data_IF_768204750749
#
_entry.id   IF_768204750749
#
_cell.length_a   1.000
_cell.length_b   1.000
_cell.length_c   1.000
_cell.angle_alpha   90.00
_cell.angle_beta   90.00
_cell.angle_gamma   90.00
#
_symmetry.space_group_name_H-M   'P 1'
#
loop_
_entity.id
_entity.type
_entity.pdbx_description
1 polymer ?
#
# COMPACT_ATOMS: atom_id res chain seq x y z
N UNK A 1 -3.70 -5.81 10.21
CA UNK A 1 -4.80 -5.38 9.87
C UNK A 1 -5.56 -5.53 10.97
N UNK A 2 -5.90 -4.21 11.23
CA UNK A 2 -6.88 -3.97 12.69
C UNK A 2 -8.49 -4.25 12.40
N UNK A 3 -9.02 -4.85 13.37
CA UNK A 3 -10.88 -4.83 12.74
C UNK A 3 -11.35 -3.97 13.72
N UNK A 4 -12.83 -3.17 13.13
CA UNK A 4 -13.37 -2.01 14.38
C UNK A 4 -14.47 -2.06 14.00
N UNK A 5 -15.29 -1.64 14.46
CA UNK A 5 -16.77 -1.27 14.13
C UNK A 5 -17.18 0.39 13.94
N UNK A 6 -17.84 1.27 13.45
CA UNK A 6 -17.95 2.58 13.06
C UNK A 6 -18.12 3.30 14.46
N UNK A 7 -18.68 2.22 15.89
CA UNK A 7 -18.53 3.64 17.08
C UNK A 7 -17.60 3.47 17.47
N UNK A 8 -16.39 2.33 17.57
CA UNK A 8 -15.62 2.61 18.09
C UNK A 8 -14.09 3.04 17.47
N UNK A 9 -14.20 2.95 16.03
CA UNK A 9 -13.15 4.14 15.26
C UNK A 9 -13.72 5.30 15.71
N UNK A 10 -14.76 5.94 15.76
CA UNK A 10 -15.21 7.20 16.14
C UNK A 10 -14.49 7.46 17.16
N UNK A 11 -14.73 6.55 18.06
CA UNK A 11 -14.41 6.89 19.82
C UNK A 11 -12.79 7.54 19.70
N UNK A 12 -11.87 6.23 19.06
CA UNK A 12 -10.42 6.22 18.93
C UNK A 12 -10.16 6.73 17.34
N UNK A 13 -10.62 8.09 16.67
CA UNK A 13 -10.24 8.33 15.57
C UNK A 13 -9.10 8.39 14.90
N UNK A 14 -8.36 9.25 16.03
CA UNK A 14 -6.96 9.34 15.43
C UNK A 14 -6.07 8.72 15.77
N UNK A 15 -6.33 8.21 16.93
CA UNK A 15 -4.90 6.93 17.18
C UNK A 15 -5.08 5.84 16.07
N UNK A 16 -6.10 5.57 15.52
CA UNK A 16 -6.81 4.83 14.32
C UNK A 16 -5.81 5.58 12.92
N UNK A 17 -5.78 6.51 12.54
CA UNK A 17 -5.46 7.40 11.71
C UNK A 17 -3.62 7.60 11.76
N UNK A 18 -3.25 7.88 12.76
CA UNK A 18 -1.86 7.73 13.14
C UNK A 18 -1.20 6.27 13.52
N UNK A 19 -2.06 5.35 13.86
CA UNK A 19 -1.77 3.95 13.23
C UNK A 19 -1.28 3.69 11.80
N UNK A 20 -2.24 3.67 10.67
CA UNK A 20 -2.53 3.70 9.39
C UNK A 20 -1.16 4.48 8.56
N UNK A 21 -0.94 5.44 9.08
CA UNK A 21 0.21 6.55 8.65
C UNK A 21 1.69 6.04 9.32
N UNK A 22 1.74 5.93 10.19
CA UNK A 22 3.34 5.50 10.85
C UNK A 22 3.72 4.13 10.75
N UNK A 23 2.57 2.71 10.79
CA UNK A 23 2.81 1.60 10.58
C UNK A 23 2.54 0.99 9.43
N UNK A 24 1.89 1.75 8.65
CA UNK A 24 1.21 1.43 7.26
C UNK A 24 0.05 0.22 7.54
N UNK A 25 -0.36 0.44 8.62
CA UNK A 25 -1.59 -0.48 9.43
C UNK A 25 -2.79 -0.26 8.66
N UNK A 26 -3.63 -2.02 8.13
CA UNK A 26 -4.65 -1.98 7.33
C UNK A 26 -5.98 -1.75 8.23
N UNK A 27 -6.88 -0.84 8.58
CA UNK A 27 -8.02 -1.04 8.92
C UNK A 27 -9.32 -1.63 8.49
N UNK A 28 -9.95 -2.60 9.29
CA UNK A 28 -11.26 -2.97 8.58
C UNK A 28 -12.44 -2.06 9.69
N UNK A 29 -13.04 -1.71 9.03
CA UNK A 29 -14.11 -1.06 9.85
C UNK A 29 -15.41 -1.48 9.11
N UNK A 30 -16.19 -2.25 10.32
CA UNK A 30 -17.67 -3.12 9.87
C UNK A 30 -18.29 -2.20 10.55
N UNK A 31 -19.11 -2.03 9.38
CA UNK A 31 -21.21 -1.45 9.02
C UNK A 31 -22.14 -2.32 9.55
N UNK A 32 -23.29 -1.35 9.43
CA UNK A 32 -24.63 -2.04 8.96
C UNK A 32 -24.70 -2.49 7.60
N UNK A 33 -24.21 -1.82 6.65
CA UNK A 33 -24.33 -1.62 5.03
C UNK A 33 -23.25 -2.65 4.44
N UNK A 34 -22.07 -3.00 4.98
CA UNK A 34 -20.61 -3.30 5.02
C UNK A 34 -19.66 -3.16 5.37
N UNK A 35 -18.39 -3.45 4.67
CA UNK A 35 -17.21 -2.97 5.73
C UNK A 35 -16.48 -2.04 4.79
N UNK A 36 -15.54 -1.35 5.25
CA UNK A 36 -14.96 -0.18 4.83
C UNK A 36 -13.36 -0.48 5.12
N UNK A 37 -12.22 0.00 4.06
CA UNK A 37 -11.08 -0.29 4.39
C UNK A 37 -10.24 0.82 4.72
N UNK A 38 -9.49 1.08 5.64
CA UNK A 38 -8.91 2.55 5.83
C UNK A 38 -7.18 2.21 5.77
N UNK A 39 -6.66 2.96 4.97
CA UNK A 39 -5.52 3.20 4.54
C UNK A 39 -4.72 4.35 4.51
N UNK A 40 -3.17 4.28 5.05
CA UNK A 40 -2.39 5.46 4.73
C UNK A 40 -2.78 5.88 3.38
N UNK A 41 -2.84 7.32 2.81
CA UNK A 41 -2.55 7.76 1.11
C UNK A 41 -1.41 7.14 0.33
N UNK A 42 -0.16 7.07 1.14
CA UNK A 42 0.92 6.46 0.73
C UNK A 42 0.67 5.17 0.16
N UNK A 43 0.10 4.45 1.29
CA UNK A 43 -0.04 2.47 0.50
C UNK A 43 -1.28 2.85 -0.30
N UNK A 44 -2.70 3.26 -0.34
CA UNK A 44 -3.18 3.75 -1.44
C UNK A 44 -2.52 3.88 -2.84
N UNK A 45 -1.70 5.26 -2.97
CA UNK A 45 -0.77 5.26 -4.12
C UNK A 45 0.03 3.98 -4.26
N UNK A 46 0.80 3.44 -3.44
CA UNK A 46 1.47 2.57 -3.93
C UNK A 46 0.60 1.38 -4.96
N UNK A 47 -0.28 0.91 -4.09
CA UNK A 47 -1.73 0.10 -4.38
C UNK A 47 -1.74 0.39 -5.75
N UNK A 48 -2.22 2.11 -6.55
CA UNK A 48 -2.88 2.46 -8.13
C UNK A 48 -1.30 1.94 -8.74
N UNK A 49 -0.03 2.62 -7.86
CA UNK A 49 0.98 1.82 -9.35
C UNK A 49 1.54 1.06 -9.27
N UNK A 50 0.97 0.12 -8.63
CA UNK A 50 1.15 -1.40 -8.64
C UNK A 50 0.49 -1.77 -9.31
N UNK A 51 -0.72 -1.56 -9.46
CA UNK A 51 -1.70 -1.91 -10.23
C UNK A 51 -1.50 -1.51 -11.90
N UNK A 52 -1.31 -0.37 -11.91
CA UNK A 52 -1.01 0.41 -12.99
C UNK A 52 0.28 -0.58 -13.55
N UNK A 53 1.45 -0.62 -13.24
CA UNK A 53 2.57 -1.24 -13.50
C UNK A 53 2.45 -2.68 -14.38
N UNK A 54 1.10 -3.59 -13.42
CA UNK A 54 1.31 -4.97 -13.65
C UNK A 54 0.19 -5.15 -14.76
N UNK A 55 -0.39 -3.71 -14.73
CA UNK A 55 -1.33 -3.57 -16.11
C UNK A 55 -0.43 -3.57 -17.52
N UNK A 56 0.56 -3.68 -17.56
CA UNK A 56 1.50 -3.11 -19.24
C UNK A 56 2.05 -4.57 -18.90
N UNK A 57 1.19 -4.94 -20.09
CA UNK A 57 2.31 -6.46 -20.73
C UNK A 57 3.47 -6.47 -21.36
N UNK A 58 3.94 -7.50 -19.96
CA UNK A 58 5.23 -8.02 -20.47
C UNK A 58 6.29 -6.83 -18.98
N UNK A 59 5.45 -5.91 -18.12
CA UNK A 59 6.15 -5.26 -17.36
C UNK A 59 6.32 -5.51 -16.04
N UNK A 60 5.81 -6.55 -15.01
CA UNK A 60 6.45 -7.28 -14.35
C UNK A 60 7.03 -8.05 -14.56
N UNK A 61 7.11 -8.88 -15.44
CA UNK A 61 8.48 -9.93 -15.92
C UNK A 61 10.25 -8.86 -16.21
N UNK A 62 9.16 -7.84 -16.06
CA UNK A 62 11.21 -6.59 -17.09
C UNK A 62 11.06 -6.74 -15.54
N UNK A 63 10.45 -5.96 -14.20
CA UNK A 63 10.28 -5.56 -13.26
C UNK A 63 11.32 -6.55 -11.80
N UNK A 64 10.91 -8.30 -12.17
CA UNK A 64 11.65 -9.28 -11.65
C UNK A 64 12.60 -9.59 -12.40
N UNK A 65 12.79 -9.19 -13.36
CA UNK A 65 14.34 -9.82 -14.18
C UNK A 65 15.58 -8.77 -13.58
N UNK A 66 15.19 -7.03 -13.20
CA UNK A 66 15.37 -6.05 -12.84
C UNK A 66 15.88 -6.27 -11.50
N UNK A 67 15.08 -6.88 -10.51
CA UNK A 67 15.49 -6.83 -9.57
C UNK A 67 16.61 -8.36 -8.98
N UNK A 68 17.06 -8.89 -9.92
CA UNK A 68 17.56 -10.22 -9.94
C UNK A 68 19.44 -9.05 -10.44
N UNK A 69 19.66 -8.54 -11.19
CA UNK A 69 20.58 -7.83 -11.93
C UNK A 69 21.32 -7.26 -10.87
N UNK A 70 22.67 -7.88 -10.44
CA UNK A 70 23.81 -7.29 -9.66
C UNK A 70 24.34 -5.38 -9.66
N UNK A 71 24.55 -5.54 -9.23
CA UNK A 71 24.85 -3.68 -9.21
C UNK A 71 26.04 -3.62 -9.96
N UNK A 72 27.16 -4.78 -10.34
CA UNK A 72 28.17 -5.12 -10.98
C UNK A 72 27.92 -5.09 -12.49
N UNK A 73 26.50 -5.23 -12.76
CA UNK A 73 26.19 -5.82 -14.17
C UNK A 73 25.51 -4.29 -14.60
N UNK A 74 25.05 -3.06 -13.71
CA UNK A 74 24.58 -2.23 -13.80
C UNK A 74 25.46 -0.70 -14.89
N UNK A 75 25.48 0.06 -15.74
CA UNK A 75 26.02 0.44 -15.80
C UNK A 75 26.20 1.83 -14.91
N UNK A 76 27.58 2.66 -14.23
CA UNK A 76 27.21 3.70 -13.61
C UNK A 76 27.09 5.42 -14.62
N UNK A 77 26.00 5.42 -13.55
CA UNK A 77 25.44 6.57 -14.99
C UNK A 77 25.61 7.87 -14.48
N UNK A 78 26.33 8.35 -14.91
CA UNK A 78 26.87 9.79 -15.06
C UNK A 78 25.90 10.75 -15.35
N UNK A 79 26.15 11.51 -14.46
CA UNK A 79 24.92 12.73 -14.52
C UNK A 79 25.05 13.79 -15.62
#
# INVERSE_FOLDING_TARGET
>A
MTNTNATNLRKNLFSYLDSTIDYNDVINVNTKKGNVIIISEAEYNGLLETLYLTSIPGMKEKLEEGLKVKPEDCEDFEW
#
